data_IF_611738959925
#
_entry.id   IF_611738959925
#
_cell.length_a   1.000
_cell.length_b   1.000
_cell.length_c   1.000
_cell.angle_alpha   90.00
_cell.angle_beta   90.00
_cell.angle_gamma   90.00
#
_symmetry.space_group_name_H-M   'P 1'
#
loop_
_entity.id
_entity.type
_entity.pdbx_description
1 polymer ?
#
# COMPACT_ATOMS: atom_id res chain seq x y z
N UNK A 1 5.88 3.99 8.62
CA UNK A 1 5.12 3.23 7.52
C UNK A 1 3.34 3.89 7.85
N UNK A 2 2.81 3.86 6.62
CA UNK A 2 1.15 3.97 6.40
C UNK A 2 0.54 3.07 7.15
N UNK A 3 -0.32 2.94 8.14
CA UNK A 3 -1.27 1.24 8.05
C UNK A 3 -1.69 0.93 7.24
N UNK A 4 -1.87 -0.07 6.67
CA UNK A 4 -2.47 -0.73 5.72
C UNK A 4 -3.96 -0.61 5.72
N UNK A 5 -4.40 -1.40 6.79
CA UNK A 5 -5.88 -1.02 7.11
C UNK A 5 -6.43 -0.04 6.62
N UNK A 6 -6.47 1.10 6.80
CA UNK A 6 -6.64 2.75 6.27
C UNK A 6 -7.35 2.82 5.06
N UNK A 7 -8.30 2.60 4.91
CA UNK A 7 -9.45 2.67 3.57
C UNK A 7 -10.23 3.78 3.36
N UNK A 8 -9.74 4.98 4.20
CA UNK A 8 -10.22 6.85 4.73
C UNK A 8 -9.58 7.55 4.21
N UNK A 9 -9.65 8.54 3.35
CA UNK A 9 -8.75 9.89 3.50
C UNK A 9 -7.58 10.18 4.67
N UNK A 10 -6.66 10.38 4.02
CA UNK A 10 -5.58 10.91 5.21
C UNK A 10 -5.19 12.52 4.83
N UNK A 11 -4.93 13.08 5.76
CA UNK A 11 -4.69 14.28 5.46
C UNK A 11 -3.06 14.45 4.99
N UNK A 12 -2.84 15.42 4.33
CA UNK A 12 -1.22 15.23 3.27
C UNK A 12 -0.09 15.37 4.19
N UNK A 13 -0.78 15.89 5.40
CA UNK A 13 0.30 15.79 6.55
C UNK A 13 1.37 14.68 6.70
N UNK A 14 0.60 13.53 6.60
CA UNK A 14 1.68 12.25 5.85
C UNK A 14 2.84 12.59 5.42
N UNK A 15 2.43 13.02 4.12
CA UNK A 15 4.07 13.32 3.13
C UNK A 15 5.06 14.30 3.66
N UNK A 16 5.97 13.59 4.25
CA UNK A 16 6.98 15.03 5.10
C UNK A 16 7.65 15.82 3.81
N UNK A 17 7.66 17.08 4.33
CA UNK A 17 8.05 18.15 3.39
C UNK A 17 7.09 18.57 2.79
N UNK A 18 6.20 18.72 2.72
CA UNK A 18 4.82 19.02 1.48
C UNK A 18 3.83 19.84 2.40
N UNK A 19 3.67 21.11 1.90
CA UNK A 19 2.79 21.84 3.03
C UNK A 19 1.50 22.44 2.48
N UNK A 20 1.29 21.67 1.18
CA UNK A 20 -0.05 22.01 0.48
C UNK A 20 -1.33 21.59 1.38
N UNK A 21 -1.88 22.45 1.81
CA UNK A 21 -2.59 22.18 3.47
C UNK A 21 -3.91 21.28 2.40
N UNK A 22 -4.96 21.21 1.39
CA UNK A 22 -6.23 20.56 1.22
C UNK A 22 -6.01 20.14 0.07
N UNK A 23 -5.03 18.87 0.05
CA UNK A 23 -4.77 17.45 -0.60
C UNK A 23 -5.17 16.31 0.45
N UNK A 24 -6.08 15.75 -0.23
CA UNK A 24 -6.19 14.35 0.92
C UNK A 24 -5.35 12.88 0.01
N UNK A 25 -5.17 12.53 1.15
CA UNK A 25 -4.53 10.96 0.40
C UNK A 25 -5.39 9.78 0.63
N UNK A 26 -6.23 8.98 -0.61
CA UNK A 26 -6.86 7.92 -0.44
C UNK A 26 -6.53 6.62 -0.64
N UNK A 27 -6.84 5.51 0.37
CA UNK A 27 -6.25 4.42 0.15
C UNK A 27 -7.30 3.50 0.26
N UNK A 28 -7.37 2.62 -0.77
CA UNK A 28 -8.73 1.69 -1.04
C UNK A 28 -7.97 0.45 0.37
N UNK A 29 -8.79 -0.36 -0.59
CA UNK A 29 -8.92 -1.86 0.53
C UNK A 29 -7.91 -2.72 0.57
N UNK A 30 -7.17 -3.34 1.49
CA UNK A 30 -6.16 -4.72 1.32
C UNK A 30 -5.19 -4.19 0.57
N UNK A 31 -4.79 -2.99 0.98
CA UNK A 31 -3.12 -2.46 0.13
C UNK A 31 -2.05 -2.57 1.56
N UNK A 32 -1.29 -3.24 1.57
CA UNK A 32 0.11 -3.65 1.79
C UNK A 32 0.82 -2.53 1.80
N UNK A 33 1.55 -1.98 2.82
CA UNK A 33 3.14 -1.04 2.56
C UNK A 33 4.49 -2.09 3.37
N UNK A 34 5.42 -1.62 2.61
CA UNK A 34 6.63 -2.00 3.41
C UNK A 34 6.88 -0.89 4.04
N UNK A 35 8.54 -1.45 4.60
CA UNK A 35 8.40 -0.19 5.73
C UNK A 35 9.08 1.35 4.97
N UNK A 36 8.90 2.49 5.85
CA UNK A 36 9.46 3.62 5.34
C UNK A 36 9.01 4.26 4.07
N UNK A 37 7.77 3.91 4.24
CA UNK A 37 6.99 4.50 2.29
C UNK A 37 6.51 5.89 3.07
N UNK A 38 6.80 6.86 2.07
CA UNK A 38 5.94 7.98 1.68
C UNK A 38 4.74 8.15 0.68
N UNK A 39 3.67 8.74 0.92
CA UNK A 39 2.51 8.98 0.34
C UNK A 39 2.44 9.96 0.04
N UNK A 40 2.52 10.78 -0.98
CA UNK A 40 2.37 12.35 -1.33
C UNK A 40 0.92 12.66 -1.24
N UNK A 41 0.97 14.30 -1.00
CA UNK A 41 -1.13 14.96 -1.10
C UNK A 41 -1.12 14.63 -2.40
N UNK A 42 -2.71 14.31 -2.59
CA UNK A 42 -3.19 13.88 -3.35
C UNK A 42 -3.33 12.96 -4.16
N UNK A 43 -2.39 11.83 -3.42
CA UNK A 43 -2.83 10.69 -4.55
C UNK A 43 -3.69 9.73 -3.90
N UNK A 44 -4.39 8.89 -5.12
CA UNK A 44 -5.01 7.77 -4.92
C UNK A 44 -4.02 6.37 -4.74
N UNK A 45 -4.77 5.61 -4.01
CA UNK A 45 -4.39 4.24 -4.11
C UNK A 45 -5.43 3.25 -4.27
N UNK A 46 -5.32 2.39 -5.37
CA UNK A 46 -6.40 1.21 -5.46
C UNK A 46 -6.60 0.65 -4.46
N UNK A 47 -7.80 -0.63 -4.68
CA UNK A 47 -7.92 -1.60 -4.19
C UNK A 47 -6.45 -2.99 -4.29
N UNK A 48 -5.77 -3.61 -3.09
CA UNK A 48 -5.16 -4.88 -3.56
C UNK A 48 -4.03 -4.23 -4.30
N UNK A 49 -3.32 -3.56 -3.58
CA UNK A 49 -1.86 -3.17 -3.89
C UNK A 49 -0.85 -3.06 -2.67
N UNK A 50 0.19 -3.41 -3.12
CA UNK A 50 1.29 -3.97 -2.67
C UNK A 50 2.49 -3.00 -2.92
N UNK A 51 3.14 -1.76 -2.13
CA UNK A 51 3.78 -0.98 -2.02
C UNK A 51 5.07 -1.18 -1.64
N UNK A 52 6.21 -1.58 -2.20
CA UNK A 52 7.48 -1.47 -1.62
C UNK A 52 8.01 -0.88 -0.14
N UNK A 53 9.04 -1.57 0.46
CA UNK A 53 9.50 -0.64 1.67
C UNK A 53 10.39 0.29 0.88
N UNK A 54 10.45 0.98 1.13
CA UNK A 54 11.12 2.48 0.50
C UNK A 54 10.78 3.38 -0.20
N UNK A 55 9.57 2.87 -0.72
CA UNK A 55 8.66 3.97 -2.33
C UNK A 55 8.43 5.09 -1.75
N UNK A 56 8.44 5.92 -2.23
CA UNK A 56 7.88 7.06 -2.29
C UNK A 56 7.06 7.90 -3.61
N UNK A 57 5.87 7.47 -3.28
CA UNK A 57 4.35 7.29 -4.19
C UNK A 57 4.15 8.81 -4.49
N UNK A 58 4.08 9.48 -5.51
CA UNK A 58 4.12 10.58 -5.93
C UNK A 58 2.48 10.86 -7.13
N UNK A 59 2.17 9.63 -7.55
CA UNK A 59 1.29 9.44 -8.59
C UNK A 59 0.20 8.20 -8.16
N UNK A 60 -0.84 8.41 -8.58
CA UNK A 60 -1.94 7.36 -8.30
C UNK A 60 -1.35 6.00 -8.87
N UNK A 61 -2.19 4.75 -7.78
CA UNK A 61 -1.83 3.65 -8.28
C UNK A 61 -2.82 2.96 -8.02
N UNK A 62 -2.99 2.30 -9.18
CA UNK A 62 -4.23 1.44 -9.62
C UNK A 62 -4.12 0.37 -8.96
N UNK A 63 -5.67 -0.31 -8.74
CA UNK A 63 -5.68 -1.18 -7.95
C UNK A 63 -4.95 -2.52 -8.79
N UNK A 64 -5.00 -3.87 -7.62
CA UNK A 64 -4.24 -4.66 -8.36
C UNK A 64 -2.68 -4.93 -8.81
N UNK A 65 -2.06 -3.55 -8.09
CA UNK A 65 -1.06 -3.34 -8.44
C UNK A 65 0.30 -3.65 -7.21
N UNK A 66 1.12 -3.95 -8.00
CA UNK A 66 2.98 -3.58 -7.18
C UNK A 66 3.62 -2.81 -7.84
N UNK A 67 3.66 -2.08 -6.65
CA UNK A 67 4.21 -1.16 -6.82
C UNK A 67 5.38 -0.43 -6.55
N UNK A 68 6.93 -0.11 -6.42
CA UNK A 68 8.25 0.21 -5.70
C UNK A 68 9.00 1.31 -6.26
N UNK A 69 9.69 1.83 -5.70
CA UNK A 69 10.41 2.97 -5.98
C UNK A 69 10.60 4.30 -5.49
N UNK A 70 11.14 5.34 -5.90
CA UNK A 70 11.44 6.73 -5.52
C UNK A 70 11.44 7.46 -7.38
N UNK A 71 10.90 7.53 -8.01
CA UNK A 71 9.17 7.49 -7.67
C UNK A 71 8.84 6.21 -8.14
N UNK A 72 7.95 5.81 -7.19
CA UNK A 72 7.19 5.24 -7.16
C UNK A 72 6.37 4.66 -8.26
N UNK A 73 6.85 3.33 -8.71
CA UNK A 73 5.86 3.22 -10.03
C UNK A 73 5.63 1.41 -10.33
N UNK A 74 4.66 1.70 -11.14
CA UNK A 74 4.15 -0.09 -11.22
C UNK A 74 4.77 -0.90 -11.88
N UNK A 75 5.28 -1.97 -11.12
CA UNK A 75 6.62 -3.01 -12.00
C UNK A 75 5.94 -4.34 -12.28
N UNK A 76 4.42 -4.71 -12.03
CA UNK A 76 3.41 -5.94 -12.08
C UNK A 76 1.98 -5.43 -11.65
N UNK A 77 1.09 -6.40 -12.45
CA UNK A 77 0.06 -6.91 -12.04
C UNK A 77 0.03 -8.09 -10.62
N UNK A 78 -0.74 -7.68 -9.83
CA UNK A 78 -1.53 -8.89 -8.98
C UNK A 78 -2.20 -9.96 -9.58
N UNK A 79 -2.15 -11.03 -9.55
CA UNK A 79 -2.55 -12.58 -10.43
C UNK A 79 -3.41 -12.96 -9.33
N UNK A 80 -4.13 -13.87 -9.71
CA UNK A 80 -5.18 -14.94 -9.29
C UNK A 80 -3.82 -15.82 -8.13
N UNK A 81 -2.88 -15.89 -9.10
CA UNK A 81 -2.31 -17.24 -8.34
C UNK A 81 -1.33 -16.34 -6.75
N UNK A 82 -0.64 -15.52 -7.28
CA UNK A 82 -0.28 -14.27 -6.33
C UNK A 82 -1.63 -14.45 -4.99
N UNK A 83 -2.56 -14.31 -4.96
CA UNK A 83 -3.69 -14.03 -4.12
C UNK A 83 -3.43 -15.75 -3.12
N UNK A 84 -3.66 -16.30 -4.40
CA UNK A 84 -3.80 -17.89 -3.73
C UNK A 84 -2.54 -18.17 -2.55
N UNK A 85 -1.60 -17.82 -3.41
CA UNK A 85 -0.32 -18.29 -2.51
C UNK A 85 -0.19 -17.28 -1.13
N UNK A 86 -0.51 -16.31 -1.21
CA UNK A 86 -0.66 -15.17 0.09
C UNK A 86 -2.12 -15.80 0.85
N UNK A 87 -2.76 -16.50 0.43
CA UNK A 87 -3.49 -16.61 1.15
C UNK A 87 -3.62 -18.21 2.00
N UNK A 88 -3.08 -18.95 1.07
CA UNK A 88 -2.45 -20.62 2.10
C UNK A 88 -1.00 -19.66 2.81
N UNK A 89 -0.27 -18.62 2.76
CA UNK A 89 0.67 -18.74 4.01
C UNK A 89 0.24 -17.55 4.87
N UNK A 90 -0.82 -17.05 4.92
CA UNK A 90 -1.66 -16.64 5.75
C UNK A 90 -2.42 -17.49 6.82
N UNK A 91 -2.93 -18.27 5.95
CA UNK A 91 -3.36 -19.71 6.50
C UNK A 91 -2.71 -21.03 7.81
N UNK A 92 -0.96 -20.87 7.05
CA UNK A 92 0.01 -21.37 7.47
C UNK A 92 0.27 -20.57 8.52
N UNK A 93 0.13 -19.42 8.30
CA UNK A 93 0.24 -18.43 10.08
C UNK A 93 -0.62 -18.34 11.12
N UNK A 94 -1.89 -18.39 10.62
CA UNK A 94 -3.14 -18.50 11.38
C UNK A 94 -2.85 -19.54 12.43
N UNK A 95 -2.79 -21.16 11.40
CA UNK A 95 -2.33 -22.34 12.05
C UNK A 95 -0.99 -22.51 12.94
N UNK A 96 -0.35 -22.30 13.19
CA UNK A 96 0.43 -21.85 13.74
C UNK A 96 1.01 -21.22 15.15
N UNK A 97 0.14 -19.44 14.86
CA UNK A 97 -0.07 -19.06 15.31
C UNK A 97 -0.80 -19.35 16.74
N UNK A 98 -2.32 -20.73 16.30
CA UNK A 98 -3.19 -21.06 17.09
C UNK A 98 -2.79 -22.56 17.69
N UNK A 99 -1.45 -23.04 17.35
CA UNK A 99 -0.92 -24.14 18.12
C UNK A 99 0.22 -23.51 19.19
N UNK A 100 0.10 -21.94 19.33
CA UNK A 100 1.17 -21.77 20.27
C UNK A 100 0.08 -21.92 21.75
#
# INVERSE_FOLDING_TARGET
AIVAELTEEIPDAVCIGITTAEKTITIGNDVWFGGSVVVCPGVTIGDDVVIGAGSVVTKDIPSHSVAVGNPCHVIRKITDADREYWEGKAAEYRAWKDSL
#
